data_IF_433148449355
#
_entry.id   IF_433148449355
#
_cell.length_a   1.000
_cell.length_b   1.000
_cell.length_c   1.000
_cell.angle_alpha   90.00
_cell.angle_beta   90.00
_cell.angle_gamma   90.00
#
_symmetry.space_group_name_H-M   'P 1'
#
loop_
_entity.id
_entity.type
_entity.pdbx_description
1 polymer ?
#
# COMPACT_ATOMS: atom_id res chain seq x y z
N UNK A 1 40.77 -22.84 5.67
CA UNK A 1 41.36 -21.45 5.68
C UNK A 1 41.72 -21.18 4.02
N UNK A 2 40.61 -20.78 3.57
CA UNK A 2 40.92 -19.87 2.47
C UNK A 2 39.82 -18.35 2.45
N UNK A 3 40.35 -17.44 2.90
CA UNK A 3 39.42 -16.14 3.08
C UNK A 3 39.61 -15.53 1.64
N UNK A 4 38.36 -14.96 0.74
CA UNK A 4 38.56 -14.16 0.21
C UNK A 4 37.77 -12.66 0.62
N UNK A 5 38.62 -11.56 1.20
CA UNK A 5 38.35 -10.39 1.61
C UNK A 5 38.23 -9.46 -0.20
N UNK A 6 36.91 -9.13 0.33
CA UNK A 6 36.39 -8.19 -0.76
C UNK A 6 36.73 -6.80 -0.08
N UNK A 7 37.69 -6.13 -0.90
CA UNK A 7 37.69 -4.27 -0.25
C UNK A 7 36.64 -3.74 -0.68
N UNK A 8 36.19 -3.28 0.21
CA UNK A 8 34.96 -2.13 0.09
C UNK A 8 36.04 -0.99 -0.46
N UNK A 9 35.74 -0.56 -1.43
CA UNK A 9 36.16 0.45 -2.31
C UNK A 9 35.05 1.01 -2.29
N UNK A 10 34.99 2.45 -2.05
CA UNK A 10 34.03 3.50 -2.66
C UNK A 10 33.75 3.70 -3.71
N UNK A 11 33.06 3.27 -4.89
CA UNK A 11 32.68 3.77 -6.46
C UNK A 11 32.17 5.02 -6.18
N UNK A 12 33.47 5.99 -6.55
CA UNK A 12 33.32 7.66 -7.01
C UNK A 12 32.53 7.00 -8.36
N UNK A 13 31.71 7.73 -8.85
CA UNK A 13 31.03 7.69 -9.79
C UNK A 13 31.69 8.18 -11.32
N UNK A 14 32.15 6.91 -11.69
CA UNK A 14 32.99 6.84 -13.32
C UNK A 14 31.83 6.51 -14.32
N UNK A 15 31.70 7.40 -15.05
CA UNK A 15 30.43 7.56 -16.01
C UNK A 15 31.10 6.09 -17.07
N UNK A 16 31.52 5.00 -16.31
CA UNK A 16 31.53 4.09 -17.72
C UNK A 16 31.45 4.38 -18.95
N UNK A 17 31.80 4.73 -19.81
CA UNK A 17 30.95 4.27 -21.28
C UNK A 17 30.85 3.17 -21.68
N UNK A 18 29.43 2.73 -21.27
CA UNK A 18 28.89 1.39 -21.73
C UNK A 18 28.50 1.96 -23.25
N UNK A 19 28.28 0.97 -24.31
CA UNK A 19 27.69 1.30 -25.28
C UNK A 19 26.24 1.06 -25.68
N UNK A 20 25.82 2.18 -26.25
CA UNK A 20 23.87 2.36 -26.05
C UNK A 20 23.36 0.82 -26.25
N UNK A 21 23.43 0.15 -26.72
CA UNK A 21 23.05 -1.18 -27.33
C UNK A 21 23.23 -2.10 -25.89
N UNK A 22 23.93 -1.92 -25.15
CA UNK A 22 24.49 -3.11 -23.91
C UNK A 22 23.18 -3.26 -22.84
N UNK A 23 22.78 -2.15 -22.57
CA UNK A 23 21.19 -2.76 -21.20
C UNK A 23 20.27 -3.38 -22.61
N UNK A 24 20.02 -3.55 -23.64
CA UNK A 24 19.28 -4.14 -24.45
C UNK A 24 19.55 -5.21 -24.57
N UNK A 25 20.83 -5.52 -24.45
CA UNK A 25 21.31 -7.01 -25.00
C UNK A 25 21.43 -7.72 -23.47
N UNK A 26 21.70 -6.79 -22.60
CA UNK A 26 21.55 -7.77 -21.03
C UNK A 26 20.16 -8.49 -21.13
N UNK A 27 18.70 -7.15 -21.27
CA UNK A 27 17.42 -7.63 -21.03
C UNK A 27 16.89 -8.47 -22.02
N UNK A 28 17.74 -8.67 -23.26
CA UNK A 28 17.30 -9.60 -24.24
C UNK A 28 17.99 -11.23 -23.58
N UNK A 29 19.17 -10.79 -22.97
CA UNK A 29 19.26 -11.96 -22.35
C UNK A 29 18.85 -13.17 -20.94
N UNK A 30 18.60 -11.82 -20.32
CA UNK A 30 17.56 -11.69 -19.33
C UNK A 30 16.08 -12.29 -19.93
N UNK A 31 15.76 -11.87 -20.94
CA UNK A 31 14.33 -12.75 -21.53
C UNK A 31 14.55 -14.21 -21.86
N UNK A 32 15.70 -14.10 -22.73
CA UNK A 32 16.28 -15.41 -23.20
C UNK A 32 15.99 -16.34 -21.78
N UNK A 33 16.81 -16.07 -20.97
CA UNK A 33 17.04 -17.49 -19.65
C UNK A 33 15.69 -17.51 -19.13
N UNK A 34 15.03 -15.87 -18.79
CA UNK A 34 14.14 -16.18 -17.67
C UNK A 34 13.10 -16.48 -18.16
N UNK A 35 12.64 -16.39 -19.55
CA UNK A 35 11.41 -17.88 -20.52
C UNK A 35 11.79 -18.75 -20.17
N UNK A 36 13.01 -19.22 -21.13
CA UNK A 36 13.45 -20.88 -20.80
C UNK A 36 13.11 -21.52 -19.13
N UNK A 37 13.30 -20.64 -18.36
CA UNK A 37 13.47 -20.93 -16.70
C UNK A 37 12.20 -21.53 -16.19
N UNK A 38 11.26 -20.37 -16.27
CA UNK A 38 9.88 -20.04 -16.01
C UNK A 38 9.00 -19.97 -17.04
N UNK A 39 9.02 -20.75 -17.87
CA UNK A 39 7.96 -20.76 -19.22
C UNK A 39 7.82 -22.18 -19.77
N UNK A 40 8.89 -22.67 -20.09
CA UNK A 40 9.23 -23.55 -20.79
C UNK A 40 9.10 -24.93 -19.64
N UNK A 41 8.00 -25.56 -19.96
CA UNK A 41 7.49 -27.07 -19.34
C UNK A 41 8.21 -28.43 -20.36
N UNK A 42 9.23 -28.50 -19.86
CA UNK A 42 9.27 -30.09 -20.20
C UNK A 42 7.83 -30.85 -20.95
N UNK A 43 7.66 -30.77 -21.63
CA UNK A 43 6.36 -31.68 -22.17
C UNK A 43 7.00 -32.89 -22.15
N UNK A 44 6.03 -34.41 -21.74
CA UNK A 44 6.70 -35.49 -22.34
C UNK A 44 6.75 -35.59 -23.60
N UNK A 45 6.33 -35.14 -24.58
CA UNK A 45 6.30 -35.37 -25.87
C UNK A 45 7.11 -34.81 -26.67
N UNK A 46 7.91 -33.56 -26.36
CA UNK A 46 9.48 -33.38 -27.46
C UNK A 46 10.60 -33.53 -26.24
N UNK A 47 11.42 -34.65 -27.18
CA UNK A 47 12.58 -34.55 -27.21
C UNK A 47 13.22 -33.68 -27.44
N UNK A 48 13.57 -32.59 -26.73
CA UNK A 48 14.58 -31.40 -26.87
C UNK A 48 16.49 -31.91 -26.99
N UNK A 49 17.47 -31.63 -27.72
CA UNK A 49 18.74 -32.24 -27.59
C UNK A 49 19.03 -31.86 -26.60
N UNK A 50 19.17 -31.16 -25.56
CA UNK A 50 19.69 -30.33 -24.94
C UNK A 50 18.56 -31.16 -23.25
N UNK A 51 19.40 -31.94 -22.74
CA UNK A 51 18.73 -32.65 -21.83
C UNK A 51 19.35 -31.77 -20.29
N UNK A 52 19.01 -31.02 -20.39
CA UNK A 52 19.19 -30.28 -18.71
C UNK A 52 18.47 -30.98 -18.08
N UNK A 53 19.24 -31.77 -16.67
CA UNK A 53 18.57 -32.25 -16.05
C UNK A 53 16.96 -31.75 -15.10
N UNK A 54 16.54 -32.26 -15.04
CA UNK A 54 14.74 -31.76 -14.62
C UNK A 54 15.03 -31.13 -13.52
N UNK A 55 15.78 -31.41 -12.20
CA UNK A 55 16.70 -30.58 -11.28
C UNK A 55 16.94 -29.86 -11.48
N UNK A 56 18.08 -29.57 -12.27
CA UNK A 56 18.73 -27.93 -12.38
C UNK A 56 17.78 -26.88 -13.05
N UNK A 57 16.90 -27.58 -14.05
CA UNK A 57 15.43 -26.21 -14.49
C UNK A 57 14.67 -26.20 -13.39
N UNK A 58 14.73 -26.81 -12.34
CA UNK A 58 13.46 -26.63 -11.05
C UNK A 58 14.71 -25.16 -10.22
N UNK A 59 15.83 -25.47 -9.89
CA UNK A 59 16.68 -24.81 -9.49
C UNK A 59 16.94 -23.56 -9.90
N UNK A 60 17.22 -23.45 -11.18
CA UNK A 60 17.37 -22.15 -11.92
C UNK A 60 15.91 -21.29 -11.86
N UNK A 61 14.81 -22.44 -11.92
CA UNK A 61 13.34 -21.68 -12.19
C UNK A 61 13.30 -20.91 -10.17
N UNK A 62 13.78 -21.60 -9.26
CA UNK A 62 13.60 -20.93 -8.10
C UNK A 62 14.91 -19.84 -7.79
N UNK A 63 15.89 -19.60 -8.09
CA UNK A 63 16.61 -18.75 -8.17
C UNK A 63 16.22 -17.68 -8.73
N UNK A 64 15.73 -17.79 -10.07
CA UNK A 64 14.78 -16.58 -10.70
C UNK A 64 13.79 -16.00 -10.48
N UNK A 65 12.84 -16.83 -9.60
CA UNK A 65 12.02 -16.57 -9.02
C UNK A 65 11.89 -15.71 -7.39
N UNK A 66 13.56 -16.32 -6.33
CA UNK A 66 13.80 -15.56 -5.59
C UNK A 66 14.47 -14.09 -6.03
N UNK A 67 14.96 -14.02 -7.03
CA UNK A 67 15.61 -12.73 -7.80
C UNK A 67 14.36 -11.93 -8.47
N UNK A 68 12.65 -12.24 -8.38
CA UNK A 68 11.79 -11.78 -9.38
C UNK A 68 11.52 -10.05 -8.37
N UNK A 69 11.79 -10.22 -7.47
CA UNK A 69 11.49 -8.82 -6.66
C UNK A 69 12.47 -7.74 -7.36
N UNK A 70 13.86 -8.08 -7.42
CA UNK A 70 14.89 -7.44 -7.65
C UNK A 70 14.59 -7.18 -9.16
N UNK A 71 14.14 -8.19 -10.62
CA UNK A 71 13.84 -7.91 -11.82
C UNK A 71 13.00 -7.08 -11.59
N UNK A 72 12.00 -7.12 -11.09
CA UNK A 72 10.41 -5.86 -11.26
C UNK A 72 10.71 -4.47 -11.11
N UNK A 73 11.86 -4.47 -10.03
CA UNK A 73 12.36 -3.10 -9.44
C UNK A 73 13.38 -2.29 -10.36
N UNK A 74 13.82 -3.55 -11.24
CA UNK A 74 14.69 -3.23 -12.25
C UNK A 74 14.09 -2.43 -13.58
N UNK A 75 12.88 -3.53 -13.73
CA UNK A 75 11.87 -2.70 -14.86
C UNK A 75 11.12 -1.44 -14.69
N UNK A 76 11.05 -1.40 -13.93
CA UNK A 76 10.60 -0.15 -13.25
C UNK A 76 11.58 1.23 -13.26
N UNK A 77 12.84 0.92 -12.28
CA UNK A 77 13.63 1.83 -12.72
C UNK A 77 13.74 2.52 -14.79
N UNK A 78 14.00 1.38 -15.20
CA UNK A 78 13.85 1.71 -16.66
C UNK A 78 13.28 2.20 -17.32
N UNK A 79 11.92 1.89 -16.49
CA UNK A 79 10.25 2.77 -16.97
C UNK A 79 10.50 4.09 -16.96
N UNK A 80 11.13 4.24 -15.37
CA UNK A 80 10.97 5.63 -15.28
C UNK A 80 11.92 6.63 -15.98
N UNK A 81 12.92 5.91 -16.46
CA UNK A 81 13.65 6.38 -17.72
C UNK A 81 12.90 6.92 -19.23
N UNK A 82 12.27 6.05 -19.08
CA UNK A 82 11.48 5.76 -20.37
C UNK A 82 10.22 7.49 -20.52
N UNK A 83 9.30 7.03 -19.27
CA UNK A 83 8.86 8.52 -18.42
C UNK A 83 9.17 9.38 -18.73
N UNK A 84 10.38 9.86 -18.12
CA UNK A 84 11.29 11.39 -17.94
C UNK A 84 11.26 11.87 -19.56
N UNK A 85 12.06 10.67 -20.20
CA UNK A 85 12.40 11.10 -21.58
C UNK A 85 11.01 11.32 -22.42
N UNK A 86 9.96 10.73 -22.73
CA UNK A 86 8.21 10.82 -23.21
C UNK A 86 7.91 12.26 -22.51
N UNK A 87 8.37 12.88 -21.05
CA UNK A 87 8.03 14.19 -20.77
C UNK A 87 8.74 15.35 -21.58
N UNK A 88 10.08 15.05 -22.02
CA UNK A 88 10.71 16.20 -22.68
C UNK A 88 10.43 16.67 -23.89
N UNK A 89 9.87 15.43 -24.63
CA UNK A 89 9.40 15.61 -25.72
C UNK A 89 7.92 15.80 -26.33
N UNK A 90 7.28 16.99 -24.91
CA UNK A 90 6.01 17.99 -25.71
C UNK A 90 6.41 19.21 -25.39
N UNK A 91 5.12 20.19 -25.69
CA UNK A 91 6.10 20.84 -26.83
C UNK A 91 6.68 22.12 -26.40
N UNK A 92 8.34 22.28 -25.99
CA UNK A 92 8.66 23.15 -26.53
C UNK A 92 9.52 23.65 -27.60
N UNK A 93 9.47 22.89 -28.75
CA UNK A 93 10.51 22.88 -29.84
C UNK A 93 10.06 24.24 -30.77
N UNK A 94 9.55 25.30 -30.56
CA UNK A 94 9.26 26.31 -30.78
C UNK A 94 9.89 27.35 -31.26
N UNK A 95 11.35 26.92 -30.44
CA UNK A 95 12.28 28.47 -30.08
C UNK A 95 13.08 26.74 -29.66
N UNK A 96 14.24 27.07 -30.96
CA UNK A 96 15.97 26.48 -30.67
C UNK A 96 16.41 26.73 -30.01
N UNK A 97 16.46 25.99 -28.80
CA UNK A 97 18.03 26.20 -27.98
C UNK A 97 18.02 24.55 -27.28
N UNK A 98 18.20 23.79 -27.99
CA UNK A 98 18.66 22.29 -27.67
C UNK A 98 19.61 22.55 -26.11
N UNK A 99 19.07 22.27 -24.96
CA UNK A 99 19.46 21.73 -24.03
C UNK A 99 19.44 19.71 -24.25
N UNK A 100 20.14 19.91 -24.77
CA UNK A 100 20.84 18.20 -25.22
C UNK A 100 20.60 17.41 -24.06
N UNK A 101 19.33 16.76 -23.99
CA UNK A 101 19.38 15.53 -22.64
C UNK A 101 21.15 14.66 -22.49
N UNK A 102 21.25 14.67 -21.37
CA UNK A 102 22.47 13.79 -21.60
C UNK A 102 22.49 12.60 -21.45
N UNK A 103 21.48 12.02 -21.87
CA UNK A 103 21.70 10.28 -22.08
C UNK A 103 21.95 10.47 -23.77
N UNK A 104 23.38 10.16 -24.30
CA UNK A 104 22.92 9.29 -25.94
C UNK A 104 22.46 8.23 -25.45
N UNK A 105 22.46 7.69 -24.15
CA UNK A 105 22.19 6.11 -24.53
C UNK A 105 20.71 5.41 -24.67
N UNK A 106 19.62 6.30 -24.99
CA UNK A 106 18.15 5.89 -24.70
C UNK A 106 17.36 6.70 -26.51
N UNK A 107 18.06 7.01 -27.48
CA UNK A 107 17.04 7.07 -28.31
C UNK A 107 16.28 6.11 -28.47
N UNK A 108 16.75 4.93 -28.07
CA UNK A 108 15.23 3.92 -28.48
C UNK A 108 14.37 3.50 -27.19
N UNK A 109 14.04 4.57 -26.69
CA UNK A 109 12.79 4.35 -25.57
C UNK A 109 11.87 3.36 -26.16
N UNK A 110 11.48 3.41 -27.51
CA UNK A 110 10.14 2.54 -27.70
C UNK A 110 11.05 1.54 -27.75
N UNK A 111 12.12 0.96 -28.34
CA UNK A 111 12.58 -0.97 -28.14
C UNK A 111 12.73 -0.82 -27.09
N UNK A 112 12.85 -0.34 -25.95
CA UNK A 112 13.38 -0.46 -24.71
C UNK A 112 12.04 -0.91 -23.72
N UNK A 113 10.74 0.25 -24.15
CA UNK A 113 9.82 -0.40 -23.82
C UNK A 113 9.20 -1.45 -23.83
N UNK A 114 9.45 -2.10 -25.58
CA UNK A 114 9.43 -3.61 -26.00
C UNK A 114 9.98 -4.45 -25.44
N UNK A 115 10.93 -4.18 -25.07
CA UNK A 115 11.86 -4.89 -24.22
C UNK A 115 11.26 -5.45 -22.85
N UNK A 116 11.39 -4.61 -22.09
CA UNK A 116 10.41 -4.80 -20.88
C UNK A 116 8.94 -5.05 -20.90
N UNK A 117 8.55 -5.14 -21.88
CA UNK A 117 7.03 -6.08 -22.17
C UNK A 117 7.01 -6.88 -22.54
N UNK A 118 8.12 -7.62 -23.68
CA UNK A 118 8.43 -9.05 -23.71
C UNK A 118 8.46 -9.75 -22.86
N UNK A 119 9.64 -9.43 -21.85
CA UNK A 119 9.80 -9.92 -21.05
C UNK A 119 8.88 -9.93 -19.67
N UNK A 120 7.39 -9.23 -19.17
CA UNK A 120 7.19 -9.16 -17.84
C UNK A 120 5.89 -10.03 -18.79
N UNK A 121 5.46 -9.70 -19.85
CA UNK A 121 3.92 -9.98 -20.47
C UNK A 121 3.75 -11.48 -20.57
N UNK A 122 4.57 -12.64 -20.82
CA UNK A 122 4.35 -14.05 -20.86
C UNK A 122 4.31 -14.71 -19.34
N UNK A 123 4.60 -13.61 -18.45
CA UNK A 123 5.17 -13.85 -16.78
C UNK A 123 3.38 -14.07 -16.22
N UNK A 124 2.90 -13.06 -16.77
CA UNK A 124 1.68 -12.98 -16.19
C UNK A 124 0.27 -13.61 -15.70
N UNK A 125 0.42 -14.67 -16.91
CA UNK A 125 -0.69 -16.10 -17.27
C UNK A 125 0.14 -16.86 -16.13
N UNK A 126 1.08 -17.41 -16.05
CA UNK A 126 1.44 -18.54 -15.64
C UNK A 126 1.93 -18.77 -14.17
N UNK A 127 2.36 -17.20 -13.94
CA UNK A 127 3.28 -16.19 -12.37
C UNK A 127 2.93 -15.10 -12.24
N UNK A 128 1.63 -15.32 -12.37
CA UNK A 128 0.47 -14.16 -12.18
C UNK A 128 0.68 -13.59 -10.34
N UNK A 129 0.54 -14.85 -9.53
CA UNK A 129 1.00 -14.48 -8.60
C UNK A 129 1.94 -13.91 -7.70
N UNK A 130 3.10 -14.84 -8.19
CA UNK A 130 4.65 -14.87 -7.64
C UNK A 130 5.18 -13.13 -8.54
N UNK A 131 4.47 -12.85 -9.18
CA UNK A 131 4.96 -11.92 -10.29
C UNK A 131 4.04 -10.37 -9.02
N UNK A 132 3.02 -10.42 -8.44
CA UNK A 132 2.06 -9.34 -8.08
C UNK A 132 2.87 -9.24 -6.49
N UNK A 133 2.93 -10.21 -6.11
CA UNK A 133 3.62 -10.48 -4.62
C UNK A 133 5.37 -9.91 -4.81
N UNK A 134 5.73 -9.88 -6.15
CA UNK A 134 7.25 -9.51 -6.24
C UNK A 134 6.80 -7.35 -6.12
N UNK A 135 5.84 -7.32 -7.21
CA UNK A 135 5.03 -5.92 -7.24
C UNK A 135 4.84 -5.23 -5.82
N UNK A 136 4.52 -6.42 -4.69
CA UNK A 136 4.61 -5.80 -3.48
C UNK A 136 5.53 -5.44 -2.94
N UNK A 137 6.58 -6.60 -2.81
CA UNK A 137 7.62 -6.58 -2.38
C UNK A 137 8.57 -5.14 -2.57
N UNK A 138 8.49 -4.62 -4.16
CA UNK A 138 8.97 -4.01 -4.99
C UNK A 138 8.45 -3.07 -4.06
N UNK A 139 6.76 -2.65 -3.64
CA UNK A 139 5.94 -1.33 -3.92
C UNK A 139 6.33 -1.01 -2.50
N UNK A 140 6.67 -1.83 -0.93
CA UNK A 140 7.49 -1.49 -0.29
C UNK A 140 8.63 -1.52 -0.20
N UNK A 141 10.06 -1.76 -0.73
CA UNK A 141 11.16 -1.00 -0.97
C UNK A 141 11.03 0.19 -1.20
N UNK A 142 10.17 0.75 -2.29
CA UNK A 142 10.09 1.94 -2.84
C UNK A 142 9.21 3.01 -1.32
N UNK A 143 9.36 2.75 -0.71
CA UNK A 143 8.75 3.63 0.60
C UNK A 143 9.95 4.73 0.71
N UNK A 144 9.16 6.30 0.90
CA UNK A 144 9.65 7.25 0.77
C UNK A 144 10.07 7.16 2.23
N UNK A 145 12.10 7.25 2.36
CA UNK A 145 12.53 7.21 3.60
C UNK A 145 12.34 8.88 3.80
N UNK A 146 12.09 8.70 5.06
CA UNK A 146 11.31 10.07 5.81
C UNK A 146 10.60 11.18 5.31
N UNK A 147 9.06 10.74 4.71
CA UNK A 147 8.04 11.71 4.32
C UNK A 147 7.89 12.18 5.93
N UNK A 148 7.55 13.22 6.46
CA UNK A 148 6.96 13.68 7.29
C UNK A 148 5.38 14.94 7.64
N UNK A 149 4.67 13.65 6.12
CA UNK A 149 3.59 14.01 6.22
C UNK A 149 2.47 14.27 7.22
N UNK A 150 2.49 14.94 8.10
CA UNK A 150 1.78 14.88 9.37
C UNK A 150 0.17 15.24 9.41
N UNK A 151 -0.65 14.72 8.57
CA UNK A 151 -1.81 15.00 8.13
C UNK A 151 -2.63 14.57 7.44
N UNK A 152 -1.90 12.66 7.04
CA UNK A 152 -2.94 12.18 5.96
C UNK A 152 -2.73 10.87 7.06
N UNK A 153 -4.03 10.41 7.29
CA UNK A 153 -4.32 9.10 7.68
C UNK A 153 -3.75 7.37 6.85
N UNK A 154 -3.98 8.02 5.58
CA UNK A 154 -3.39 6.37 4.98
C UNK A 154 -2.16 7.67 4.16
N UNK A 155 -0.72 6.67 3.80
CA UNK A 155 -0.03 6.47 2.87
C UNK A 155 -0.27 7.03 1.39
N UNK A 156 0.30 7.56 1.36
CA UNK A 156 0.31 8.58 -0.42
C UNK A 156 1.75 7.87 -0.92
N UNK A 157 1.54 7.38 -2.19
CA UNK A 157 2.30 6.24 -3.05
C UNK A 157 3.00 7.67 -3.45
N UNK A 158 4.33 7.17 -3.30
CA UNK A 158 5.64 7.89 -3.89
C UNK A 158 5.63 7.62 -5.64
N UNK A 159 6.64 9.05 -6.14
CA UNK A 159 6.32 8.88 -7.66
C UNK A 159 7.18 7.71 -8.18
N UNK A 160 8.36 6.98 -7.38
CA UNK A 160 8.51 5.70 -7.47
C UNK A 160 7.60 4.84 -7.53
N UNK A 161 6.59 4.54 -6.78
CA UNK A 161 5.65 3.65 -6.51
C UNK A 161 4.64 3.58 -7.58
N UNK A 162 4.40 4.87 -7.81
CA UNK A 162 3.28 5.32 -9.04
C UNK A 162 3.88 4.72 -10.22
N UNK A 163 5.72 4.86 -10.35
CA UNK A 163 5.73 4.18 -11.77
C UNK A 163 6.00 2.80 -11.88
N UNK A 164 5.93 2.27 -11.14
CA UNK A 164 5.34 0.63 -10.57
C UNK A 164 4.04 0.68 -11.20
N UNK A 165 3.12 1.19 -10.60
CA UNK A 165 1.89 1.18 -11.21
C UNK A 165 1.91 1.55 -12.38
N UNK A 166 2.18 2.17 -13.24
CA UNK A 166 2.28 2.47 -14.96
C UNK A 166 3.09 1.56 -15.51
N UNK A 167 4.09 1.09 -14.89
CA UNK A 167 4.41 -0.01 -15.32
C UNK A 167 3.37 -1.22 -15.51
N UNK A 168 2.82 -1.97 -14.00
CA UNK A 168 1.48 -2.64 -14.72
C UNK A 168 0.56 -2.69 -15.19
N UNK A 169 0.26 -1.13 -15.36
CA UNK A 169 -1.01 -1.14 -16.27
C UNK A 169 -0.80 -0.91 -17.54
N UNK A 170 0.44 -1.21 -18.03
CA UNK A 170 1.02 -1.36 -19.47
C UNK A 170 1.40 -2.41 -20.00
N UNK A 171 1.26 -4.01 -19.24
CA UNK A 171 0.69 -4.99 -19.04
C UNK A 171 0.06 -5.56 -19.97
N UNK A 172 0.04 -6.09 -21.65
CA UNK A 172 -1.18 -5.99 -22.23
C UNK A 172 -1.96 -7.29 -22.17
N UNK A 173 -1.56 -8.39 -21.39
CA UNK A 173 -1.84 -9.39 -20.83
C UNK A 173 -2.69 -9.50 -19.20
N UNK A 174 -2.47 -8.43 -18.29
CA UNK A 174 -3.33 -8.19 -17.34
C UNK A 174 -4.10 -7.24 -17.64
N UNK A 175 -5.55 -7.41 -17.67
CA UNK A 175 -6.53 -6.79 -17.15
C UNK A 175 -7.03 -6.52 -15.82
N UNK A 176 -7.77 -5.57 -16.12
CA UNK A 176 -8.06 -4.96 -14.50
C UNK A 176 -9.06 -5.96 -13.28
N UNK A 177 -9.34 -6.75 -14.11
CA UNK A 177 -10.46 -7.92 -12.59
C UNK A 177 -9.19 -8.88 -12.82
N UNK A 178 -8.51 -9.23 -13.86
CA UNK A 178 -7.21 -10.35 -13.37
C UNK A 178 -6.11 -9.25 -12.54
N UNK A 179 -6.25 -8.09 -12.35
CA UNK A 179 -5.15 -7.34 -11.88
C UNK A 179 -5.51 -7.71 -10.53
N UNK A 180 -7.13 -7.14 -9.89
CA UNK A 180 -7.94 -7.58 -8.76
C UNK A 180 -7.77 -8.74 -8.22
N UNK A 181 -8.38 -9.62 -8.98
CA UNK A 181 -7.85 -11.03 -8.42
C UNK A 181 -6.66 -11.24 -8.33
N UNK A 182 -5.74 -11.25 -8.67
CA UNK A 182 -4.36 -11.46 -8.12
C UNK A 182 -4.06 -10.54 -6.77
N UNK A 183 -4.74 -9.73 -7.00
CA UNK A 183 -4.44 -8.93 -5.78
C UNK A 183 -4.84 -9.98 -4.30
N UNK A 184 -6.24 -10.23 -4.59
CA UNK A 184 -6.68 -10.64 -3.80
C UNK A 184 -6.20 -12.23 -3.06
N UNK A 185 -6.07 -12.99 -4.25
CA UNK A 185 -5.08 -14.37 -3.60
C UNK A 185 -4.23 -13.64 -3.21
N UNK A 186 -3.01 -13.26 -3.16
CA UNK A 186 -1.68 -12.86 -2.66
C UNK A 186 -1.91 -12.05 -0.65
N UNK A 187 -3.54 -11.35 -1.09
CA UNK A 187 -4.07 -10.72 0.74
C UNK A 187 -4.22 -12.23 0.86
N UNK A 188 -4.57 -13.01 0.77
CA UNK A 188 -5.29 -14.09 1.34
C UNK A 188 -3.93 -15.09 0.97
N UNK A 189 -3.27 -15.06 0.54
CA UNK A 189 -2.04 -16.43 0.75
C UNK A 189 -0.51 -15.08 0.56
N UNK A 190 -0.40 -14.56 1.73
CA UNK A 190 0.89 -13.22 1.47
C UNK A 190 2.09 -14.00 1.77
N UNK A 191 3.43 -14.02 0.79
CA UNK A 191 4.53 -13.94 0.81
C UNK A 191 5.07 -13.52 1.82
N UNK A 192 6.00 -14.14 2.60
CA UNK A 192 7.19 -13.27 3.19
C UNK A 192 8.22 -12.51 2.25
N UNK A 193 7.92 -11.35 2.97
CA UNK A 193 9.13 -10.35 2.57
C UNK A 193 10.94 -10.37 3.12
N UNK A 194 11.44 -11.65 2.04
CA UNK A 194 12.72 -11.78 2.89
C UNK A 194 14.03 -10.35 2.93
N UNK A 195 13.92 -9.86 4.45
CA UNK A 195 14.87 -8.56 4.75
C UNK A 195 15.93 -8.59 5.36
N UNK A 196 17.09 -8.36 5.42
CA UNK A 196 18.45 -8.67 6.75
C UNK A 196 17.73 -8.88 8.14
N UNK A 197 16.90 -7.72 8.58
CA UNK A 197 16.33 -7.79 10.26
C UNK A 197 14.85 -8.06 10.37
N UNK A 198 13.87 -8.41 9.81
CA UNK A 198 12.55 -8.95 9.95
C UNK A 198 11.74 -8.93 8.73
N UNK A 199 11.42 -10.43 9.17
CA UNK A 199 10.56 -10.87 7.93
C UNK A 199 8.82 -10.18 7.85
N UNK A 200 8.46 -9.33 6.86
CA UNK A 200 7.12 -8.69 6.48
C UNK A 200 6.16 -8.99 5.82
N UNK A 201 5.01 -9.04 5.51
CA UNK A 201 3.94 -9.81 4.58
C UNK A 201 3.75 -8.71 3.69
N UNK A 202 3.69 -9.34 2.56
CA UNK A 202 3.10 -8.81 1.53
C UNK A 202 1.60 -8.11 1.25
N UNK A 203 0.90 -8.39 2.32
CA UNK A 203 -0.48 -8.34 2.60
C UNK A 203 -0.72 -6.51 2.32
N UNK A 204 -0.25 -6.41 3.12
CA UNK A 204 -0.47 -4.48 3.59
C UNK A 204 0.05 -3.86 2.60
N UNK A 205 1.42 -4.26 1.50
CA UNK A 205 1.89 -3.80 0.73
C UNK A 205 1.18 -3.73 -0.52
N UNK A 206 0.99 -4.90 -0.81
CA UNK A 206 -0.73 -5.53 -1.81
C UNK A 206 -1.37 -4.35 -2.10
N UNK A 207 -2.35 -4.11 -0.69
CA UNK A 207 -3.32 -3.49 -0.43
C UNK A 207 -3.22 -1.42 -1.10
N UNK A 208 -2.06 -1.44 -0.62
CA UNK A 208 -1.25 -0.23 -0.55
C UNK A 208 -1.40 0.20 -2.48
N UNK A 209 -0.62 -1.28 -3.04
CA UNK A 209 -0.87 -1.05 -4.55
C UNK A 209 -2.03 -0.67 -5.21
N UNK A 210 -2.82 -2.05 -4.44
CA UNK A 210 -4.45 -1.70 -5.35
C UNK A 210 -5.23 -0.57 -4.82
N UNK A 211 -4.79 0.07 -3.79
CA UNK A 211 -5.23 1.67 -3.83
C UNK A 211 -5.09 2.83 -4.83
N UNK A 212 -3.65 2.90 -5.17
CA UNK A 212 -3.24 3.40 -5.64
C UNK A 212 -3.23 3.06 -7.43
N UNK A 213 -3.43 2.03 -7.43
CA UNK A 213 -4.10 1.26 -8.98
C UNK A 213 -5.33 2.27 -8.87
N UNK A 214 -5.99 1.42 -8.23
CA UNK A 214 -7.98 2.11 -8.45
C UNK A 214 -8.04 3.77 -8.60
N UNK A 215 -6.95 4.14 -8.28
CA UNK A 215 -6.71 5.64 -8.23
C UNK A 215 -6.56 6.48 -9.32
N UNK A 216 -5.91 5.10 -10.01
CA UNK A 216 -5.53 5.56 -12.01
C UNK A 216 -6.10 5.35 -12.75
N UNK A 217 -7.66 4.03 -12.14
CA UNK A 217 -8.79 3.86 -13.54
C UNK A 217 -9.56 5.07 -13.28
N UNK A 218 -10.32 5.15 -14.50
CA UNK A 218 -11.03 5.62 -15.33
C UNK A 218 -12.65 5.38 -14.98
N UNK A 219 -13.43 6.14 -14.88
CA UNK A 219 -14.88 6.06 -13.94
C UNK A 219 -15.59 4.49 -14.78
N UNK A 220 -15.19 4.62 -15.96
CA UNK A 220 -16.18 3.71 -17.00
C UNK A 220 -15.41 2.51 -16.61
N UNK A 221 -14.18 2.15 -16.54
CA UNK A 221 -13.06 0.96 -16.30
C UNK A 221 -13.96 0.72 -14.66
N UNK A 222 -14.09 1.46 -14.07
CA UNK A 222 -14.64 0.83 -11.98
C UNK A 222 -15.81 0.13 -11.82
N UNK A 223 -16.92 0.98 -13.21
CA UNK A 223 -18.21 0.49 -13.40
C UNK A 223 -18.37 -0.97 -13.89
N UNK A 224 -16.97 -1.13 -15.08
CA UNK A 224 -17.16 -2.36 -15.41
C UNK A 224 -16.09 -3.44 -14.83
N UNK A 225 -15.90 -3.45 -13.96
CA UNK A 225 -14.86 -3.92 -12.97
C UNK A 225 -15.83 -3.79 -11.30
N UNK A 226 -16.91 -3.37 -11.39
CA UNK A 226 -17.45 -3.49 -10.26
C UNK A 226 -17.65 -4.86 -9.08
N UNK A 227 -17.74 -5.74 -9.61
CA UNK A 227 -17.88 -7.16 -9.36
C UNK A 227 -17.10 -7.95 -8.78
N UNK A 228 -15.58 -7.52 -9.88
CA UNK A 228 -14.16 -8.17 -9.28
C UNK A 228 -14.10 -7.37 -7.76
N UNK A 229 -14.26 -5.72 -7.70
CA UNK A 229 -13.24 -5.10 -6.92
C UNK A 229 -14.68 -5.15 -5.60
N UNK A 230 -15.45 -5.85 -5.62
CA UNK A 230 -16.30 -5.78 -4.18
C UNK A 230 -16.23 -7.48 -3.60
N UNK A 231 -15.54 -8.52 -4.88
CA UNK A 231 -15.23 -9.54 -4.71
C UNK A 231 -14.25 -9.46 -3.78
N UNK A 232 -12.68 -8.72 -4.16
CA UNK A 232 -11.91 -8.58 -3.28
C UNK A 232 -12.05 -7.67 -2.04
N UNK A 233 -12.74 -6.63 -1.53
CA UNK A 233 -13.07 -6.22 -0.58
C UNK A 233 -13.80 -7.09 0.90
N UNK A 234 -14.92 -7.84 -0.46
CA UNK A 234 -15.86 -9.07 0.86
C UNK A 234 -14.96 -9.78 1.28
N UNK A 235 -14.03 -10.74 0.77
CA UNK A 235 -12.81 -11.60 0.76
C UNK A 235 -11.92 -11.02 2.01
N UNK A 236 -11.29 -9.97 1.68
CA UNK A 236 -10.62 -9.10 2.05
C UNK A 236 -10.32 -8.79 3.49
N UNK A 237 -11.46 -8.19 4.00
CA UNK A 237 -12.37 -7.80 5.08
C UNK A 237 -12.54 -8.85 6.29
N UNK A 238 -12.58 -10.40 5.83
CA UNK A 238 -12.61 -11.76 6.37
C UNK A 238 -11.55 -12.07 6.85
N UNK A 239 -10.38 -11.28 6.06
CA UNK A 239 -9.47 -12.17 6.65
C UNK A 239 -8.28 -11.36 7.47
N UNK A 240 -8.09 -11.87 8.80
CA UNK A 240 -7.09 -11.23 10.03
C UNK A 240 -6.42 -10.31 9.38
N UNK A 241 -6.52 -9.24 9.00
CA UNK A 241 -5.81 -7.96 8.54
C UNK A 241 -4.99 -7.41 9.57
N UNK A 242 -4.08 -6.99 9.55
CA UNK A 242 -3.60 -5.65 10.83
C UNK A 242 -4.32 -4.68 10.14
N UNK A 243 -4.40 -3.88 11.44
CA UNK A 243 -5.40 -2.30 11.36
C UNK A 243 -5.27 -1.67 10.02
N UNK A 244 -4.13 -1.47 9.59
CA UNK A 244 -3.82 -1.09 8.09
C UNK A 244 -4.45 -1.46 6.93
N UNK A 245 -5.02 -2.81 7.09
CA UNK A 245 -5.18 -3.62 5.98
C UNK A 245 -6.93 -2.88 5.39
N UNK A 246 -7.65 -2.77 7.19
CA UNK A 246 -9.12 -2.59 7.42
C UNK A 246 -9.14 -1.28 6.39
N UNK A 247 -8.19 -0.30 6.89
CA UNK A 247 -8.12 1.00 6.63
C UNK A 247 -8.35 1.32 4.74
N UNK A 248 -6.99 0.48 4.79
CA UNK A 248 -7.05 0.54 3.04
C UNK A 248 -8.07 -0.01 2.49
N UNK A 249 -8.74 -1.24 2.62
CA UNK A 249 -10.30 -1.12 2.42
C UNK A 249 -11.20 -0.54 2.32
N UNK A 250 -11.58 -0.02 3.36
CA UNK A 250 -12.25 0.90 3.83
C UNK A 250 -12.54 2.46 2.70
N UNK A 251 -10.72 3.19 2.37
CA UNK A 251 -10.35 3.90 1.76
C UNK A 251 -10.44 3.36 0.25
N UNK A 252 -10.17 2.28 -0.07
CA UNK A 252 -10.60 1.80 -1.74
C UNK A 252 -12.34 1.69 -2.01
N UNK A 253 -13.03 1.04 -0.96
CA UNK A 253 -13.91 1.30 -0.96
C UNK A 253 -14.72 2.77 -0.91
N UNK A 254 -14.20 3.84 -0.26
CA UNK A 254 -14.71 5.44 -0.34
C UNK A 254 -14.55 6.09 -2.10
N UNK A 255 -13.47 5.57 -2.38
CA UNK A 255 -12.57 6.23 -3.66
C UNK A 255 -13.90 5.63 -4.80
N UNK A 256 -13.95 4.17 -4.58
CA UNK A 256 -14.95 3.93 -5.74
C UNK A 256 -16.01 4.48 -5.79
N UNK A 257 -16.65 4.54 -4.10
CA UNK A 257 -17.80 4.30 -4.20
C UNK A 257 -18.30 5.97 -4.22
N UNK A 258 -17.34 7.30 -3.89
CA UNK A 258 -17.78 8.27 -4.44
C UNK A 258 -17.71 8.95 -5.68
N UNK A 259 -16.59 7.97 -6.67
CA UNK A 259 -16.12 8.51 -7.90
C UNK A 259 -17.74 7.76 -8.95
N UNK A 260 -18.35 6.67 -8.24
CA UNK A 260 -19.23 5.46 -8.84
C UNK A 260 -20.91 6.01 -8.11
N UNK A 261 -21.28 7.03 -7.92
CA UNK A 261 -22.60 7.32 -7.38
C UNK A 261 -23.75 6.67 -7.83
N UNK A 262 -24.16 6.38 -8.90
CA UNK A 262 -24.96 6.16 -9.38
C UNK A 262 -25.11 4.95 -10.05
N UNK A 263 -25.37 3.53 -9.02
CA UNK A 263 -25.65 2.24 -9.11
C UNK A 263 -27.16 1.94 -9.32
N UNK A 264 -27.28 2.26 -10.58
CA UNK A 264 -28.43 1.62 -10.84
C UNK A 264 -28.84 0.41 -10.58
N UNK A 265 -28.29 -0.76 -10.29
CA UNK A 265 -28.60 -1.98 -9.86
C UNK A 265 -29.21 -2.06 -8.78
N UNK A 266 -30.10 -2.73 -8.13
CA UNK A 266 -30.76 -3.27 -6.76
C UNK A 266 -29.76 -4.05 -5.98
N UNK A 267 -29.38 -5.38 -6.78
CA UNK A 267 -28.78 -6.39 -6.81
C UNK A 267 -27.18 -5.58 -6.20
N UNK A 268 -26.67 -4.91 -7.04
CA UNK A 268 -25.41 -4.60 -6.57
C UNK A 268 -25.23 -3.71 -5.48
N UNK A 269 -26.24 -2.99 -5.66
CA UNK A 269 -26.61 -1.82 -4.43
C UNK A 269 -26.51 -2.56 -3.06
N UNK A 270 -27.71 -3.72 -2.67
CA UNK A 270 -27.36 -4.47 -1.48
C UNK A 270 -25.91 -4.99 -1.35
N UNK A 271 -25.87 -6.07 -2.40
CA UNK A 271 -24.11 -6.26 -2.22
C UNK A 271 -23.11 -5.12 -1.54
N UNK A 272 -22.85 -3.94 -2.09
CA UNK A 272 -21.94 -3.08 -1.50
C UNK A 272 -22.53 -2.88 -0.44
N UNK A 273 -23.65 -2.39 0.13
CA UNK A 273 -24.30 -2.16 1.44
C UNK A 273 -23.81 -3.40 2.80
N UNK A 274 -23.95 -4.57 1.80
CA UNK A 274 -23.16 -5.74 2.90
C UNK A 274 -21.52 -5.62 3.04
N UNK A 275 -20.54 -5.27 2.04
CA UNK A 275 -19.65 -5.06 1.82
C UNK A 275 -19.20 -3.74 2.74
N UNK A 276 -19.98 -2.52 2.41
CA UNK A 276 -19.78 -1.39 3.29
C UNK A 276 -19.96 -1.71 5.04
N UNK A 277 -20.67 -2.65 4.69
CA UNK A 277 -20.87 -2.59 6.92
C UNK A 277 -20.20 -3.75 7.42
N UNK A 278 -19.45 -4.28 6.69
CA UNK A 278 -18.56 -5.14 7.09
C UNK A 278 -17.04 -4.59 7.45
N UNK A 279 -16.90 -3.79 6.73
CA UNK A 279 -15.67 -2.96 6.12
C UNK A 279 -15.92 -1.65 7.72
N UNK A 280 -16.52 -1.44 7.61
CA UNK A 280 -16.89 -0.37 8.91
C UNK A 280 -17.02 -1.20 9.85
N UNK A 281 -17.45 -2.16 10.47
CA UNK A 281 -17.61 -3.04 11.66
C UNK A 281 -16.06 -3.27 12.00
N UNK A 282 -15.16 -3.81 10.67
CA UNK A 282 -13.72 -4.20 11.20
C UNK A 282 -13.21 -2.56 11.61
N UNK A 283 -12.82 -2.08 10.70
CA UNK A 283 -12.40 -0.63 11.28
C UNK A 283 -13.25 0.22 12.70
N UNK A 284 -14.46 -0.53 13.17
CA UNK A 284 -14.94 0.21 14.14
C UNK A 284 -14.59 -0.37 15.16
N UNK A 285 -14.12 -1.69 15.12
CA UNK A 285 -13.30 -3.00 16.45
C UNK A 285 -12.42 -2.29 16.93
N UNK A 286 -11.70 -2.01 15.36
CA UNK A 286 -9.95 -1.23 15.49
C UNK A 286 -10.11 0.35 16.48
N UNK A 287 -11.33 0.86 16.43
CA UNK A 287 -11.38 2.17 16.83
C UNK A 287 -11.92 2.19 18.18
N UNK A 288 -13.07 0.74 18.72
CA UNK A 288 -13.04 0.46 19.88
C UNK A 288 -12.40 -0.18 20.71
N UNK A 289 -10.66 -1.04 20.17
CA UNK A 289 -10.13 -1.37 21.05
C UNK A 289 -9.49 -0.62 22.25
N UNK A 290 -8.76 0.14 22.41
CA UNK A 290 -8.54 1.33 23.23
C UNK A 290 -9.85 1.59 24.23
N UNK A 291 -10.83 1.01 24.29
CA UNK A 291 -11.64 1.06 24.98
C UNK A 291 -11.75 -0.47 26.43
N UNK A 292 -12.46 0.56 27.79
CA UNK A 292 -12.90 -0.84 28.41
C UNK A 292 -13.44 -0.43 29.13
N UNK A 293 -14.54 -1.45 29.54
CA UNK A 293 -15.87 -1.07 30.15
C UNK A 293 -15.87 -0.69 31.65
N UNK A 294 -16.70 0.21 32.46
CA UNK A 294 -15.94 1.08 33.43
C UNK A 294 -16.35 0.00 35.15
N UNK A 295 -17.11 -1.23 34.44
CA UNK A 295 -17.00 -1.75 35.53
C UNK A 295 -18.32 -3.51 34.74
N UNK A 296 -17.96 -4.68 35.43
CA UNK A 296 -18.52 -5.94 35.31
C UNK A 296 -19.95 -5.93 35.10
N UNK A 297 -20.87 -4.75 35.39
CA UNK A 297 -22.32 -4.58 35.38
C UNK A 297 -22.56 -3.28 34.40
N UNK A 298 -21.46 -2.77 34.17
CA UNK A 298 -21.66 -1.57 33.28
C UNK A 298 -21.18 -1.90 31.78
N UNK A 299 -22.25 -0.99 30.74
CA UNK A 299 -22.10 -0.91 29.62
C UNK A 299 -21.67 0.38 29.23
N UNK A 300 -21.01 1.12 30.17
CA UNK A 300 -20.55 2.13 29.72
C UNK A 300 -18.56 2.03 29.30
N UNK A 301 -18.15 2.31 28.60
CA UNK A 301 -16.82 2.62 28.17
C UNK A 301 -15.95 3.72 28.45
N UNK A 302 -15.01 3.49 28.80
CA UNK A 302 -13.68 4.33 29.54
C UNK A 302 -12.35 4.33 28.28
N UNK A 303 -11.97 5.22 28.19
CA UNK A 303 -10.63 5.16 27.06
C UNK A 303 -9.44 4.83 27.76
N UNK A 304 -8.92 3.66 28.02
CA UNK A 304 -7.74 2.94 28.46
C UNK A 304 -6.18 4.02 28.22
N UNK A 305 -5.73 4.22 29.14
CA UNK A 305 -4.44 5.17 29.61
C UNK A 305 -3.25 4.44 28.61
N UNK A 306 -2.93 4.43 27.52
CA UNK A 306 -2.20 3.47 26.94
C UNK A 306 -1.23 4.38 25.62
N UNK A 307 -0.09 4.46 25.75
CA UNK A 307 0.55 4.80 24.02
C UNK A 307 -0.16 5.11 23.25
N UNK A 308 -0.66 6.26 22.55
CA UNK A 308 -1.47 6.22 22.09
C UNK A 308 -0.87 6.43 20.40
N UNK A 309 -0.81 6.19 18.91
CA UNK A 309 0.14 6.52 18.24
C UNK A 309 -0.93 7.87 17.87
N UNK A 310 -0.48 8.92 18.22
CA UNK A 310 -0.86 10.45 17.84
C UNK A 310 -0.54 10.39 16.28
N UNK A 311 -1.00 11.39 15.82
CA UNK A 311 -1.21 11.71 13.94
C UNK A 311 0.08 12.11 13.89
N UNK A 312 0.38 12.57 14.74
CA UNK A 312 1.65 13.37 14.54
C UNK A 312 3.44 12.83 14.49
N UNK A 313 3.09 11.48 14.89
CA UNK A 313 4.52 10.71 15.44
C UNK A 313 4.44 9.60 14.36
N UNK A 314 3.80 9.83 12.63
CA UNK A 314 4.13 8.94 12.21
C UNK A 314 5.55 8.64 11.54
N UNK A 315 6.30 7.31 12.29
CA UNK A 315 7.27 6.62 11.64
C UNK A 315 6.83 5.50 11.58
N UNK A 316 6.80 4.95 10.32
CA UNK A 316 6.80 3.64 9.91
C UNK A 316 7.73 3.05 10.18
N UNK A 317 8.89 3.47 10.82
CA UNK A 317 10.06 2.03 11.18
C UNK A 317 9.80 2.33 12.95
N UNK A 318 9.19 2.88 13.53
CA UNK A 318 8.89 2.72 14.75
C UNK A 318 8.01 1.91 15.31
N UNK A 319 7.03 1.12 14.43
CA UNK A 319 6.01 0.37 14.84
C UNK A 319 6.71 -1.11 14.87
N UNK A 320 7.94 -0.66 13.99
CA UNK A 320 8.81 -2.28 13.51
C UNK A 320 9.79 -2.51 14.74
N UNK A 321 10.41 -1.07 15.85
CA UNK A 321 11.22 -1.08 16.64
C UNK A 321 10.57 -1.74 17.79
N UNK A 322 9.43 -1.78 18.13
CA UNK A 322 8.68 -2.26 19.47
C UNK A 322 8.35 -3.69 18.90
N UNK A 323 9.27 -4.21 19.99
CA UNK A 323 9.19 -5.47 19.81
C UNK A 323 8.63 -6.40 19.34
N UNK A 324 8.04 -6.86 18.30
CA UNK A 324 7.22 -8.28 17.89
C UNK A 324 7.82 -9.31 17.24
N UNK A 325 8.02 -10.74 18.05
CA UNK A 325 8.62 -11.77 16.79
C UNK A 325 7.43 -12.19 15.82
N UNK A 326 7.92 -12.87 14.76
CA UNK A 326 7.09 -13.54 14.04
C UNK A 326 6.66 -14.63 14.65
N UNK A 327 5.36 -14.70 15.25
CA UNK A 327 4.67 -15.81 16.45
C UNK A 327 3.06 -15.08 15.60
N UNK A 328 2.33 -16.65 15.25
CA UNK A 328 0.90 -16.12 15.09
C UNK A 328 -0.40 -15.87 16.61
N UNK A 329 0.17 -14.97 17.29
CA UNK A 329 -0.72 -14.50 17.88
C UNK A 329 -0.40 -13.36 18.29
N UNK A 330 -1.60 -12.36 17.53
CA UNK A 330 -1.46 -10.70 17.85
C UNK A 330 -1.48 -10.35 19.43
N UNK A 331 -1.02 -9.86 20.18
CA UNK A 331 -0.43 -9.59 21.11
C UNK A 331 -1.91 -8.32 21.71
N UNK A 332 -2.80 -8.40 22.69
CA UNK A 332 -4.02 -7.85 22.94
C UNK A 332 -4.05 -6.45 22.87
N UNK A 333 -3.24 -5.84 22.76
CA UNK A 333 -2.33 -4.42 22.67
C UNK A 333 -1.92 -3.76 21.32
N UNK A 334 -1.74 -4.79 20.70
CA UNK A 334 -1.30 -3.82 18.72
C UNK A 334 -2.50 -3.62 18.31
N UNK A 335 -3.80 -3.69 18.47
CA UNK A 335 -4.85 -2.88 17.83
C UNK A 335 -5.07 -1.87 18.32
N UNK A 336 -4.89 -1.76 19.46
CA UNK A 336 -5.13 0.14 20.61
C UNK A 336 -4.41 1.14 19.79
N UNK A 337 -3.07 0.70 19.64
CA UNK A 337 -2.00 1.74 18.83
C UNK A 337 -2.68 2.88 17.41
N UNK A 338 -3.78 1.88 16.96
CA UNK A 338 -4.46 2.20 15.93
C UNK A 338 -5.75 2.84 16.09
N UNK A 339 -6.10 3.18 17.20
CA UNK A 339 -7.25 3.46 17.77
C UNK A 339 -7.70 4.96 17.06
N UNK A 340 -6.68 5.59 17.10
CA UNK A 340 -7.44 7.27 16.96
C UNK A 340 -7.08 7.23 15.51
N UNK A 341 -6.22 6.84 14.76
CA UNK A 341 -5.96 6.22 13.38
C UNK A 341 -7.69 6.33 12.29
N UNK A 342 -8.20 4.97 13.24
CA UNK A 342 -9.27 4.56 12.76
C UNK A 342 -10.40 5.53 12.67
N UNK A 343 -10.33 6.14 14.06
CA UNK A 343 -11.52 7.25 14.37
C UNK A 343 -11.47 8.57 13.52
N UNK A 344 -10.30 8.58 13.31
CA UNK A 344 -9.89 9.81 12.01
C UNK A 344 -10.29 9.79 10.43
N UNK A 345 -10.28 8.35 10.53
CA UNK A 345 -10.74 7.76 8.84
C UNK A 345 -12.01 7.53 9.20
N UNK A 346 -12.84 7.39 10.15
CA UNK A 346 -14.28 7.15 9.96
C UNK A 346 -14.94 8.91 9.96
N UNK A 347 -14.25 9.49 10.73
CA UNK A 347 -14.47 10.90 10.53
C UNK A 347 -14.33 11.62 9.13
N UNK A 348 -14.00 11.00 8.72
CA UNK A 348 -12.94 11.57 6.97
C UNK A 348 -14.41 11.26 5.79
N UNK A 349 -14.54 9.73 6.29
CA UNK A 349 -15.03 9.18 5.32
C UNK A 349 -16.37 8.73 5.27
N UNK A 350 -17.28 9.30 6.35
CA UNK A 350 -18.62 7.75 6.81
C UNK A 350 -20.08 8.53 6.48
N UNK A 351 -19.53 9.93 6.58
CA UNK A 351 -21.01 10.56 5.88
C UNK A 351 -21.18 10.58 4.87
N UNK A 352 -20.06 10.79 3.86
CA UNK A 352 -19.96 10.59 2.36
C UNK A 352 -20.80 9.30 1.55
N UNK A 353 -19.28 8.51 2.51
CA UNK A 353 -19.59 7.15 2.23
C UNK A 353 -21.46 6.24 2.39
N UNK A 354 -21.89 6.76 3.66
CA UNK A 354 -22.91 6.29 3.90
C UNK A 354 -24.14 7.02 3.04
N UNK A 355 -23.98 8.52 2.66
CA UNK A 355 -25.11 9.02 1.78
C UNK A 355 -24.92 8.46 -0.12
N UNK A 356 -24.04 7.94 -0.29
CA UNK A 356 -24.35 7.43 -1.74
C UNK A 356 -24.34 5.57 -1.52
N UNK A 357 -23.76 4.94 -0.32
CA UNK A 357 -24.65 3.49 -0.38
C UNK A 357 -25.86 3.43 0.01
N UNK A 358 -26.27 4.15 0.74
CA UNK A 358 -27.84 4.54 1.48
C UNK A 358 -28.48 5.39 0.91
N UNK A 359 -29.57 5.00 0.01
CA UNK A 359 -30.34 5.99 -1.17
C UNK A 359 -31.25 6.37 0.31
N UNK A 360 -31.80 7.83 -0.20
CA UNK A 360 -32.78 8.50 1.13
C UNK A 360 -34.12 7.72 1.06
N UNK A 361 -34.66 6.52 0.50
CA UNK A 361 -35.44 5.37 1.18
C UNK A 361 -35.40 4.69 2.18
N UNK A 362 -33.47 4.19 1.89
CA UNK A 362 -32.89 3.14 2.79
C UNK A 362 -32.21 3.52 3.88
N UNK A 363 -32.24 5.03 4.27
CA UNK A 363 -30.70 5.66 4.85
C UNK A 363 -31.36 5.32 6.48
N UNK A 364 -32.44 4.68 6.93
CA UNK A 364 -32.60 4.21 8.35
C UNK A 364 -32.66 2.33 8.59
N UNK A 365 -31.90 2.03 7.30
CA UNK A 365 -30.83 1.06 7.36
C UNK A 365 -29.56 1.37 7.61
N UNK A 366 -28.78 2.55 7.85
CA UNK A 366 -27.90 2.98 8.40
C UNK A 366 -27.57 3.28 9.72
N UNK A 367 -28.70 3.18 10.63
CA UNK A 367 -29.11 3.68 12.09
C UNK A 367 -28.26 2.73 12.79
N UNK A 368 -28.51 1.11 12.82
CA UNK A 368 -27.87 0.17 13.52
C UNK A 368 -26.65 0.41 13.49
N UNK A 369 -25.86 0.44 12.20
CA UNK A 369 -24.31 1.04 11.68
C UNK A 369 -23.60 2.21 12.16
N UNK A 370 -24.47 3.22 12.40
CA UNK A 370 -24.23 4.53 13.15
C UNK A 370 -23.94 4.39 14.70
N UNK A 371 -25.19 4.24 15.06
CA UNK A 371 -25.33 3.92 16.85
C UNK A 371 -24.06 2.91 16.93
N UNK A 372 -23.77 1.65 16.45
CA UNK A 372 -22.36 1.27 16.97
C UNK A 372 -21.36 1.82 16.89
N UNK A 373 -21.11 2.65 16.10
CA UNK A 373 -19.58 3.45 15.50
C UNK A 373 -20.03 4.74 16.83
N UNK A 374 -20.72 5.16 16.73
CA UNK A 374 -21.01 6.72 17.86
C UNK A 374 -21.04 5.42 19.06
N UNK A 375 -21.28 4.73 19.61
CA UNK A 375 -20.86 4.07 20.85
C UNK A 375 -19.25 3.30 21.10
N UNK A 376 -18.43 3.51 20.08
CA UNK A 376 -16.80 3.69 20.20
C UNK A 376 -16.64 4.82 20.23
N UNK A 377 -17.36 5.89 19.18
CA UNK A 377 -16.42 7.38 19.26
C UNK A 377 -16.88 8.10 20.53
N UNK A 378 -18.31 8.01 21.25
CA UNK A 378 -18.98 9.12 22.56
C UNK A 378 -17.64 8.75 23.44
N UNK A 379 -17.25 7.48 24.06
CA UNK A 379 -15.93 7.69 25.07
C UNK A 379 -14.97 8.48 25.12
N UNK A 380 -14.31 8.34 23.75
CA UNK A 380 -13.14 9.59 22.84
C UNK A 380 -13.91 11.10 23.45
N UNK A 381 -14.58 11.24 23.27
CA UNK A 381 -15.36 13.11 23.07
C UNK A 381 -15.21 13.19 24.49
N UNK A 382 -15.81 12.36 25.30
CA UNK A 382 -15.88 12.43 26.69
C UNK A 382 -14.29 12.94 27.27
N UNK A 383 -13.45 11.94 26.93
CA UNK A 383 -12.19 12.42 27.33
C UNK A 383 -11.79 13.23 27.16
N UNK A 384 -11.96 14.03 25.88
CA UNK A 384 -11.08 14.94 25.45
C UNK A 384 -11.80 16.25 26.24
N UNK A 385 -13.06 16.35 26.34
CA UNK A 385 -14.04 17.23 27.26
C UNK A 385 -13.15 17.60 28.54
N UNK A 386 -12.96 16.44 28.52
CA UNK A 386 -12.36 15.96 30.61
C UNK A 386 -10.93 16.63 30.79
N UNK A 387 -10.23 16.36 29.89
CA UNK A 387 -9.09 17.21 29.60
C UNK A 387 -8.89 18.70 28.90
N UNK A 388 -9.90 19.20 28.15
CA UNK A 388 -10.25 20.56 28.43
C UNK A 388 -10.31 21.23 29.38
N UNK A 389 -11.33 20.56 30.03
CA UNK A 389 -11.83 21.19 31.68
C UNK A 389 -10.66 21.36 32.47
N UNK A 390 -10.02 19.77 32.42
CA UNK A 390 -8.79 20.01 33.59
C UNK A 390 -7.48 21.00 33.18
N UNK A 391 -7.53 21.24 32.00
CA UNK A 391 -6.42 21.89 31.55
C UNK A 391 -6.90 23.18 31.74
N UNK A 392 -7.77 23.98 31.27
CA UNK A 392 -8.40 25.11 32.19
C UNK A 392 -8.58 25.37 33.23
N UNK A 393 -8.94 24.53 34.28
CA UNK A 393 -8.54 24.50 35.76
C UNK A 393 -6.84 25.00 35.81
N UNK A 394 -6.37 24.28 35.02
CA UNK A 394 -4.57 24.43 35.52
C UNK A 394 -4.41 25.79 34.97
N UNK A 395 -4.65 25.91 33.42
CA UNK A 395 -4.44 27.19 33.73
C UNK A 395 -4.85 28.48 34.34
N UNK A 396 -6.47 28.04 34.94
CA UNK A 396 -7.08 29.15 35.58
C UNK A 396 -6.13 29.48 36.85
N UNK A 397 -5.89 28.26 37.30
CA UNK A 397 -4.78 28.05 38.84
C UNK A 397 -3.22 28.86 38.39
N UNK A 398 -2.82 28.92 37.13
CA UNK A 398 -1.71 29.88 36.78
C UNK A 398 -1.88 30.92 36.45
N UNK A 399 -3.52 31.40 36.58
CA UNK A 399 -3.31 32.92 35.75
C UNK A 399 -3.36 34.21 36.86
N UNK A 400 -3.40 33.95 38.08
CA UNK A 400 -3.74 34.60 39.49
C UNK A 400 -2.63 34.78 40.46
N UNK A 401 -1.49 35.03 39.68
CA UNK A 401 -0.28 35.02 41.02
C UNK A 401 1.14 35.76 40.23
N UNK A 402 1.17 36.81 39.58
CA UNK A 402 2.34 37.67 39.03
C UNK A 402 2.02 39.59 39.01
N UNK A 403 1.47 40.43 40.28
CA UNK A 403 2.02 41.44 39.94
C UNK A 403 3.36 42.00 40.80
N UNK A 404 4.43 42.63 40.63
CA UNK A 404 5.68 42.72 41.62
C UNK A 404 5.27 43.35 42.75
N UNK A 405 5.51 42.38 43.42
CA UNK A 405 5.87 43.91 45.21
C UNK A 405 7.02 44.56 44.38
N UNK A 406 7.40 45.47 44.51
CA UNK A 406 8.69 46.63 44.90
C UNK A 406 8.98 46.47 46.48
N UNK A 407 9.58 45.70 46.84
CA UNK A 407 10.19 46.19 48.16
C UNK A 407 10.72 47.76 48.10
N UNK A 408 9.89 48.31 49.29
CA UNK A 408 10.59 49.82 49.69
C UNK A 408 9.22 50.05 50.56
N UNK A 409 9.51 49.97 52.39
CA UNK A 409 9.80 50.93 52.89
C UNK A 409 10.24 50.19 54.67
N UNK A 410 10.76 50.82 55.51
CA UNK A 410 10.98 51.26 56.96
C UNK A 410 9.83 51.55 56.67
N UNK A 411 8.75 50.78 58.28
CA UNK A 411 9.30 51.84 59.73
C UNK A 411 8.75 50.40 60.40
#
# INVERSE_FOLDING_TARGET
MFGFVFPFQSFTSRRENVTPDYPLTLLEGLTTIGHFCLLDHPSPTKKSSCSAEPANLRNARNAILEELPRIVNTMSLLWSVIKREDSQKRPTDFFGTTKSSSSVYFKATKTLRTKILDFLNPLTAQLGMQLMAAVAAVWNSKKPHRSHSKTKILPVASASQLILVDLICALNTLKIDSILHLVKEVVKKPAQIKGEEKSSLVDIPVLQFCFAFIQRLPVPALQENFQPLLGLLRESVQLNLAPPGHFLLLSILNDFVTRTPTLENKKDQKDLQEVTQKILEAVGTVAGSSLEQTSWLSRNLEVKAQPQILPDEFNVEDVNDTSVAPSSMVSASAPSIYSVQALSLLAEVLASLLDVVYRSDEKEKAVPLISRLLYFVFPYLRNHRLEESMEEQILGEKGWGRTPEIGLKHL
#
